data_IF_462930718195
#
_entry.id   IF_462930718195
#
_cell.length_a   1.000
_cell.length_b   1.000
_cell.length_c   1.000
_cell.angle_alpha   90.00
_cell.angle_beta   90.00
_cell.angle_gamma   90.00
#
_symmetry.space_group_name_H-M   'P 1'
#
loop_
_entity.id
_entity.type
_entity.pdbx_description
1 polymer ?
#
# COMPACT_ATOMS: atom_id res chain seq x y z
N UNK A 1 1.01 -8.55 0.66
CA UNK A 1 0.15 -7.92 1.09
C UNK A 1 -1.07 -7.64 1.97
N UNK A 2 -1.63 -9.22 1.70
CA UNK A 2 -2.99 -9.63 2.22
C UNK A 2 -3.06 -10.24 3.59
N UNK A 3 -4.04 -9.63 4.38
CA UNK A 3 -3.90 -9.58 5.73
C UNK A 3 -2.96 -8.86 6.68
N UNK A 4 -2.22 -7.76 5.69
CA UNK A 4 -1.48 -6.78 6.44
C UNK A 4 -2.19 -5.64 6.50
N UNK A 5 -2.34 -5.23 8.05
CA UNK A 5 -3.06 -4.28 8.73
C UNK A 5 -2.13 -3.27 8.38
N UNK A 6 -1.03 -3.47 8.28
CA UNK A 6 0.07 -2.29 8.02
C UNK A 6 1.40 -1.90 9.11
N UNK A 7 2.01 -1.02 9.65
CA UNK A 7 2.93 -1.22 10.40
C UNK A 7 3.84 0.59 10.28
N UNK A 8 5.17 0.51 10.39
CA UNK A 8 5.89 1.60 10.58
C UNK A 8 5.79 1.89 9.37
N UNK A 9 5.48 3.67 9.06
CA UNK A 9 5.55 4.62 7.62
C UNK A 9 6.91 4.27 7.36
N UNK A 10 8.16 3.95 7.39
CA UNK A 10 9.72 4.31 7.66
C UNK A 10 9.62 2.83 7.13
N UNK A 11 8.94 1.96 7.24
CA UNK A 11 9.38 0.47 6.62
C UNK A 11 8.45 0.38 5.50
N UNK A 12 7.25 1.11 4.98
CA UNK A 12 6.78 1.35 3.80
C UNK A 12 7.52 2.04 2.80
N UNK A 13 7.67 3.29 3.24
CA UNK A 13 9.02 4.35 2.80
C UNK A 13 10.20 3.32 1.93
N UNK A 14 10.76 3.10 2.81
CA UNK A 14 11.87 2.04 2.38
C UNK A 14 11.83 1.02 1.48
N UNK A 15 10.71 0.12 1.30
CA UNK A 15 10.60 -0.87 0.50
C UNK A 15 10.03 0.07 -0.94
N UNK A 16 8.98 0.81 -0.50
CA UNK A 16 8.71 1.38 -2.04
C UNK A 16 9.99 1.97 -2.73
N UNK A 17 10.79 2.70 -2.19
CA UNK A 17 12.09 2.88 -2.32
C UNK A 17 13.30 2.27 -3.14
N UNK A 18 13.13 0.83 -2.87
CA UNK A 18 13.60 -0.13 -3.35
C UNK A 18 13.16 -0.32 -5.04
N UNK A 19 11.86 0.13 -5.09
CA UNK A 19 11.37 0.24 -6.63
C UNK A 19 11.24 1.62 -7.29
N UNK A 20 11.50 2.40 -6.83
CA UNK A 20 11.12 3.91 -7.02
C UNK A 20 12.47 4.61 -6.53
N UNK A 21 12.80 4.97 -7.59
CA UNK A 21 14.45 5.80 -7.44
C UNK A 21 14.31 7.38 -7.49
N UNK A 22 13.20 7.54 -8.02
CA UNK A 22 12.49 9.44 -8.14
C UNK A 22 11.61 9.96 -7.44
N UNK A 23 11.18 10.76 -6.91
CA UNK A 23 9.85 11.34 -6.95
C UNK A 23 9.43 10.90 -5.41
N UNK A 24 7.94 11.56 -5.11
CA UNK A 24 7.54 11.04 -4.04
C UNK A 24 6.61 9.98 -3.76
N UNK A 25 7.34 9.31 -2.90
CA UNK A 25 6.50 8.08 -2.28
C UNK A 25 5.11 7.98 -1.69
N UNK A 26 4.94 9.29 -0.59
CA UNK A 26 3.29 9.44 -0.03
C UNK A 26 3.82 11.21 0.42
N UNK A 27 2.29 11.79 0.16
CA UNK A 27 1.87 13.05 0.81
C UNK A 27 1.27 12.85 2.85
N UNK A 28 1.83 13.48 3.36
CA UNK A 28 1.10 13.88 4.65
C UNK A 28 0.41 14.81 4.54
N UNK A 29 -0.78 15.30 4.49
CA UNK A 29 -1.42 16.79 4.66
C UNK A 29 -2.15 16.37 6.18
N UNK A 30 -1.85 17.46 6.81
CA UNK A 30 -2.59 18.26 8.01
C UNK A 30 -3.60 19.34 8.03
N UNK A 31 -3.82 19.84 9.00
CA UNK A 31 -4.66 21.26 8.88
C UNK A 31 -3.79 22.75 8.42
N UNK A 32 -4.46 23.72 8.28
CA UNK A 32 -3.68 24.81 7.76
C UNK A 32 -2.93 24.85 6.38
N UNK A 33 -2.76 23.94 5.57
CA UNK A 33 -2.18 23.77 4.72
C UNK A 33 -0.88 23.10 4.70
N UNK A 34 -0.69 22.78 6.20
CA UNK A 34 0.66 21.54 6.75
C UNK A 34 0.57 20.40 5.29
N UNK A 35 1.56 20.12 4.64
CA UNK A 35 2.52 19.23 3.42
C UNK A 35 3.76 19.03 3.93
N UNK A 36 3.81 17.18 4.02
CA UNK A 36 4.90 16.78 3.81
C UNK A 36 5.22 15.94 2.98
N UNK A 37 6.11 15.93 1.98
CA UNK A 37 6.45 14.85 1.63
C UNK A 37 7.31 14.32 1.70
N UNK A 38 7.11 12.56 1.56
CA UNK A 38 8.43 11.88 1.70
C UNK A 38 8.94 11.75 0.26
N UNK A 39 10.38 11.60 -0.45
CA UNK A 39 10.88 11.67 -1.21
C UNK A 39 11.60 9.99 -1.33
N UNK A 40 11.61 9.86 -2.62
CA UNK A 40 12.27 8.20 -2.36
C UNK A 40 13.82 9.00 -2.70
N UNK A 41 15.07 8.27 -2.46
CA UNK A 41 16.25 8.85 -2.17
C UNK A 41 17.06 8.03 -2.82
N UNK A 42 17.88 8.06 -3.54
CA UNK A 42 18.97 7.52 -4.26
C UNK A 42 19.54 6.24 -3.11
N UNK A 43 19.59 4.99 -4.44
CA UNK A 43 19.78 3.58 -3.10
C UNK A 43 20.43 2.98 -4.64
N UNK A 44 21.51 1.89 -3.93
CA UNK A 44 21.83 1.28 -4.61
C UNK A 44 21.56 -0.09 -5.26
N UNK A 45 20.39 -0.32 -4.28
CA UNK A 45 19.67 -1.95 -4.59
C UNK A 45 18.25 -1.38 -5.33
N UNK A 46 18.52 -0.61 -6.15
CA UNK A 46 17.17 -1.11 -7.20
C UNK A 46 16.62 -2.18 -7.86
N UNK A 47 15.25 -2.55 -7.68
CA UNK A 47 14.47 -3.91 -7.77
C UNK A 47 13.80 -3.51 -9.39
N UNK A 48 14.96 -3.87 -10.34
CA UNK A 48 13.77 -3.91 -11.91
C UNK A 48 13.42 -4.82 -12.41
N UNK A 49 12.92 -5.95 -11.43
CA UNK A 49 12.03 -6.97 -11.70
C UNK A 49 10.91 -6.85 -12.45
N UNK A 50 9.87 -7.30 -12.87
CA UNK A 50 8.55 -6.94 -12.56
C UNK A 50 7.75 -8.08 -11.04
N UNK A 51 6.88 -6.91 -10.63
CA UNK A 51 6.04 -7.36 -9.21
C UNK A 51 4.70 -7.32 -9.34
N UNK A 52 3.97 -8.25 -8.95
CA UNK A 52 3.02 -8.02 -8.25
C UNK A 52 2.62 -8.31 -6.58
N UNK A 53 1.80 -6.95 -6.30
CA UNK A 53 0.97 -7.12 -5.49
C UNK A 53 -0.07 -7.65 -4.71
N UNK A 54 -0.05 -8.42 -4.26
CA UNK A 54 -1.62 -9.12 -3.69
C UNK A 54 -1.79 -8.30 -2.37
N UNK A 55 -3.18 -7.96 -2.19
CA UNK A 55 -4.21 -6.97 -1.20
C UNK A 55 -5.40 -7.47 -1.18
N UNK A 56 -6.11 -7.38 -0.15
CA UNK A 56 -7.41 -7.98 -0.10
C UNK A 56 -7.96 -6.68 1.38
N UNK A 57 -9.09 -6.63 1.46
CA UNK A 57 -9.51 -5.85 2.92
C UNK A 57 -9.43 -5.63 4.02
N UNK A 58 -8.41 -6.56 4.46
CA UNK A 58 -7.46 -6.67 5.53
C UNK A 58 -6.12 -5.72 5.67
N UNK A 59 -5.90 -5.50 4.08
CA UNK A 59 -4.74 -4.53 3.72
C UNK A 59 -4.88 -3.41 4.10
N UNK A 60 -3.77 -2.38 4.79
CA UNK A 60 -4.24 -1.47 5.26
C UNK A 60 -3.53 -0.72 6.01
N UNK A 61 -3.09 0.68 6.21
CA UNK A 61 -2.05 1.90 6.44
C UNK A 61 -1.00 1.69 5.93
N UNK A 62 0.10 1.54 6.17
CA UNK A 62 1.35 1.34 5.76
C UNK A 62 1.41 0.43 4.22
N UNK A 63 0.48 -0.63 4.56
CA UNK A 63 0.53 -1.32 3.02
C UNK A 63 -0.28 -0.97 1.85
N UNK A 64 -1.13 0.06 2.39
CA UNK A 64 -2.03 0.93 1.50
C UNK A 64 -0.76 1.87 0.97
N UNK A 65 -0.10 2.74 1.90
CA UNK A 65 0.63 3.53 0.95
C UNK A 65 2.23 3.21 0.42
N UNK A 66 2.04 1.79 0.21
CA UNK A 66 3.66 1.09 -0.12
C UNK A 66 2.81 0.50 -1.77
N UNK A 67 1.35 -0.07 -1.52
CA UNK A 67 1.17 -0.83 -2.66
C UNK A 67 0.34 0.56 -3.62
N UNK A 68 -0.60 1.68 -3.00
CA UNK A 68 -0.83 3.12 -3.83
C UNK A 68 0.61 3.55 -4.18
N UNK A 69 1.55 3.20 -3.96
CA UNK A 69 3.39 4.35 -4.54
C UNK A 69 3.23 3.60 -5.54
N UNK A 70 3.65 1.81 -5.36
CA UNK A 70 3.92 0.98 -6.61
C UNK A 70 2.96 0.80 -7.44
N UNK A 71 1.67 1.22 -7.21
CA UNK A 71 0.46 1.22 -8.67
C UNK A 71 0.64 2.71 -9.25
N UNK A 72 0.95 4.18 -8.06
CA UNK A 72 0.97 5.37 -9.27
C UNK A 72 2.26 5.40 -9.76
N UNK A 73 3.00 4.55 -9.54
CA UNK A 73 4.90 4.96 -10.73
C UNK A 73 4.75 2.95 -11.42
N UNK A 74 3.74 2.46 -11.62
CA UNK A 74 3.46 1.72 -12.35
C UNK A 74 4.74 0.41 -12.26
N UNK A 75 5.17 0.28 -11.17
CA UNK A 75 6.50 -0.94 -10.67
C UNK A 75 5.85 -1.93 -10.16
N UNK A 76 4.07 -1.88 -9.79
CA UNK A 76 3.80 -3.36 -9.49
C UNK A 76 2.21 -3.09 -10.62
N UNK A 77 1.88 -4.73 -10.31
CA UNK A 77 0.32 -4.72 -10.57
C UNK A 77 0.14 -4.97 -9.37
N UNK A 78 -1.42 -4.43 -9.52
CA UNK A 78 -2.02 -4.61 -7.85
C UNK A 78 -3.18 -5.52 -8.00
N UNK A 79 -3.32 -7.38 -7.38
CA UNK A 79 -4.28 -8.05 -7.75
C UNK A 79 -5.09 -8.35 -6.59
N UNK A 80 -6.05 -8.81 -6.48
CA UNK A 80 -6.98 -9.18 -5.43
C UNK A 80 -8.21 -8.27 -5.24
N UNK A 81 -8.75 -7.43 -4.19
CA UNK A 81 -9.87 -6.90 -3.60
C UNK A 81 -9.12 -5.80 -3.01
N UNK A 82 -9.99 -5.09 -3.23
CA UNK A 82 -10.26 -3.14 -2.73
C UNK A 82 -9.45 -3.35 -1.18
N UNK A 83 -8.33 -2.28 -1.14
CA UNK A 83 -8.46 -2.27 0.41
C UNK A 83 -8.98 -1.62 1.32
N UNK A 84 -8.63 -1.84 3.07
CA UNK A 84 -9.34 -1.35 3.86
C UNK A 84 -9.42 0.11 4.22
N UNK A 85 -8.86 1.40 3.08
CA UNK A 85 -8.53 2.84 3.54
C UNK A 85 -8.28 3.34 4.80
N UNK A 86 -7.42 2.63 5.33
CA UNK A 86 -7.15 3.29 6.60
C UNK A 86 -5.90 4.69 6.31
N UNK A 87 -6.49 5.89 5.56
CA UNK A 87 -5.33 6.87 5.03
C UNK A 87 -5.25 8.20 6.42
N UNK A 88 -5.49 7.81 7.58
CA UNK A 88 -5.14 8.76 8.79
C UNK A 88 -4.18 8.55 9.59
N UNK A 89 -3.11 9.81 9.58
CA UNK A 89 -2.36 9.86 10.96
C UNK A 89 -2.70 10.20 12.10
N UNK A 90 -2.58 9.26 13.12
CA UNK A 90 -3.05 9.64 14.40
C UNK A 90 -1.42 9.87 15.48
N UNK A 91 -1.61 11.08 16.38
CA UNK A 91 -1.00 11.04 16.93
C UNK A 91 -1.34 10.64 18.52
N UNK A 92 -0.95 9.81 19.74
CA UNK A 92 -1.36 9.46 21.10
C UNK A 92 -0.64 10.39 21.67
N UNK A 93 -1.83 11.15 21.92
CA UNK A 93 -1.31 12.32 23.25
C UNK A 93 -1.65 11.29 24.81
N UNK A 94 0.02 11.06 25.97
CA UNK A 94 -0.48 10.76 27.12
C UNK A 94 -1.23 11.96 27.82
N UNK A 95 -2.00 11.05 28.75
CA UNK A 95 -2.78 11.99 29.43
C UNK A 95 -2.63 11.50 31.00
N UNK A 96 -2.82 12.46 31.95
CA UNK A 96 -2.94 11.58 33.46
C UNK A 96 -3.42 10.17 33.29
N UNK A 97 -3.40 9.30 34.66
CA UNK A 97 -4.17 8.59 35.41
C UNK A 97 -3.72 6.92 33.81
N UNK A 98 -2.70 7.20 33.72
CA UNK A 98 -2.31 6.08 32.42
C UNK A 98 -3.33 6.04 31.58
N UNK A 99 -4.08 6.99 30.99
CA UNK A 99 -4.44 7.07 29.97
C UNK A 99 -4.27 7.92 28.36
N UNK A 100 -4.55 7.80 27.53
CA UNK A 100 -3.88 9.12 26.47
C UNK A 100 -5.20 9.03 25.34
N UNK A 101 -5.38 10.03 25.05
CA UNK A 101 -5.89 10.52 23.78
C UNK A 101 -5.23 9.91 22.36
N UNK A 102 -5.93 9.47 21.37
CA UNK A 102 -5.68 9.07 19.97
C UNK A 102 -6.52 10.04 19.23
N UNK A 103 -5.35 11.12 18.72
CA UNK A 103 -6.07 12.39 18.12
C UNK A 103 -5.93 12.09 16.09
N UNK A 104 -6.70 12.53 15.39
CA UNK A 104 -6.20 12.22 14.15
C UNK A 104 -5.49 13.67 13.65
N UNK A 105 -4.33 13.54 13.35
CA UNK A 105 -3.89 15.31 13.39
C UNK A 105 -3.12 15.37 11.58
N UNK A 106 -3.82 14.41 10.64
CA UNK A 106 -3.06 14.70 9.09
C UNK A 106 -3.99 13.38 8.15
N UNK A 107 -3.86 13.49 7.51
CA UNK A 107 -4.19 11.88 5.88
C UNK A 107 -2.76 11.77 4.94
N UNK A 108 -2.85 10.40 4.67
CA UNK A 108 -1.86 10.17 3.91
C UNK A 108 -2.68 10.34 2.45
N UNK A 109 -1.87 10.66 1.86
CA UNK A 109 -2.15 10.64 -0.26
C UNK A 109 -0.84 9.93 -0.40
N UNK A 110 -1.53 9.21 -2.03
CA UNK A 110 -0.30 8.52 -2.64
C UNK A 110 0.17 9.70 -3.47
N UNK A 111 1.52 9.03 -4.22
CA UNK A 111 2.12 9.92 -5.35
C UNK A 111 1.64 10.87 -5.86
N UNK A 112 0.15 10.29 -6.28
CA UNK A 112 -0.56 10.92 -7.32
C UNK A 112 -1.36 11.93 -6.95
N UNK A 113 -1.40 11.86 -5.34
CA UNK A 113 -2.49 12.87 -4.74
C UNK A 113 -3.38 12.45 -4.27
N UNK A 114 -4.40 10.92 -4.67
CA UNK A 114 -5.18 10.23 -4.25
C UNK A 114 -5.41 9.91 -2.65
N UNK A 115 -6.51 10.38 -1.87
CA UNK A 115 -7.01 9.90 -0.56
C UNK A 115 -6.96 8.81 -0.60
N UNK A 116 -6.08 8.15 0.39
CA UNK A 116 -6.57 6.52 0.52
C UNK A 116 -7.65 6.46 1.84
N UNK A 117 -8.09 7.57 2.90
CA UNK A 117 -9.02 7.12 3.58
C UNK A 117 -10.29 7.28 3.52
N UNK A 118 -10.78 5.95 3.95
CA UNK A 118 -12.50 5.64 3.37
C UNK A 118 -12.37 5.10 1.88
N UNK A 119 -11.35 5.13 1.50
CA UNK A 119 -11.17 4.81 -0.44
C UNK A 119 -10.92 3.52 -0.66
N UNK A 120 -9.73 3.20 0.39
CA UNK A 120 -8.37 2.16 0.29
C UNK A 120 -7.61 2.02 -1.50
N UNK A 121 -7.13 1.40 -1.72
CA UNK A 121 -6.67 0.89 -3.02
C UNK A 121 -7.35 -0.11 -3.73
N UNK A 122 -7.55 0.33 -4.75
CA UNK A 122 -8.14 -0.84 -5.81
C UNK A 122 -7.12 -1.78 -6.67
N UNK A 123 -7.56 -2.86 -6.76
CA UNK A 123 -6.75 -3.34 -7.48
C UNK A 123 -6.57 -3.21 -8.95
N UNK A 124 -5.74 -3.58 -9.99
CA UNK A 124 -5.49 -3.27 -11.06
C UNK A 124 -6.55 -4.46 -11.83
N UNK A 125 -6.18 -5.91 -10.91
CA UNK A 125 -7.10 -6.72 -11.85
C UNK A 125 -7.95 -7.24 -10.14
N UNK A 126 -9.38 -7.52 -10.30
CA UNK A 126 -9.80 -7.62 -8.92
C UNK A 126 -10.14 -9.27 -9.48
N UNK A 127 -9.88 -10.21 -8.07
CA UNK A 127 -9.43 -11.16 -8.03
C UNK A 127 -10.47 -11.94 -6.53
N UNK A 128 -11.90 -12.44 -6.71
CA UNK A 128 -13.08 -12.66 -5.54
C UNK A 128 -12.35 -13.91 -5.02
N UNK A 129 -12.56 -14.41 -3.36
CA UNK A 129 -12.48 -16.09 -3.68
C UNK A 129 -14.10 -16.25 -3.71
N UNK A 130 -14.33 -17.50 -4.47
CA UNK A 130 -15.50 -17.78 -3.90
C UNK A 130 -15.60 -19.05 -3.16
N UNK A 131 -16.93 -19.16 -2.44
CA UNK A 131 -17.32 -20.20 -1.67
C UNK A 131 -16.45 -21.40 -2.09
N UNK A 132 -16.48 -21.86 -3.08
CA UNK A 132 -16.05 -23.02 -3.92
C UNK A 132 -14.07 -23.23 -3.67
N UNK A 133 -14.06 -21.94 -4.16
CA UNK A 133 -12.23 -21.80 -4.09
C UNK A 133 -11.58 -22.06 -2.05
N UNK A 134 -12.76 -21.40 -1.33
CA UNK A 134 -11.89 -21.95 0.39
C UNK A 134 -12.48 -23.07 0.15
N UNK A 135 -13.74 -23.84 -0.43
CA UNK A 135 -13.76 -25.45 0.27
C UNK A 135 -12.92 -26.14 -0.59
N UNK A 136 -12.14 -26.22 -1.32
CA UNK A 136 -11.04 -26.50 -2.03
C UNK A 136 -9.96 -26.12 -1.85
N UNK A 137 -9.61 -25.28 -0.89
CA UNK A 137 -8.16 -24.56 -0.46
C UNK A 137 -7.03 -23.82 -1.52
N UNK A 138 -8.20 -23.47 -2.35
CA UNK A 138 -7.71 -22.87 -4.05
C UNK A 138 -7.24 -21.20 -3.65
N UNK A 139 -5.95 -20.85 -3.95
CA UNK A 139 -5.52 -19.63 -3.67
C UNK A 139 -5.93 -19.05 -5.12
N UNK A 140 -6.65 -18.67 -5.67
CA UNK A 140 -7.11 -18.25 -7.33
C UNK A 140 -6.33 -16.75 -7.13
N UNK A 141 -6.17 -15.80 -6.12
CA UNK A 141 -5.36 -14.85 -6.33
C UNK A 141 -3.69 -15.18 -6.12
N UNK A 142 -3.16 -16.00 -6.10
CA UNK A 142 -2.36 -16.47 -6.02
C UNK A 142 -1.72 -17.15 -7.25
N UNK A 143 -2.26 -17.62 -7.99
CA UNK A 143 -2.67 -18.73 -9.27
C UNK A 143 -2.50 -17.44 -10.30
N UNK A 144 -3.43 -16.47 -9.80
CA UNK A 144 -3.63 -15.51 -11.34
C UNK A 144 -2.19 -14.29 -11.30
N UNK A 145 -1.86 -13.95 -9.90
CA UNK A 145 -0.33 -13.12 -9.70
C UNK A 145 0.50 -14.24 -10.75
N UNK A 146 0.90 -15.32 -10.43
CA UNK A 146 1.59 -16.26 -10.86
C UNK A 146 1.89 -16.20 -12.63
N UNK A 147 0.34 -16.75 -12.77
CA UNK A 147 0.05 -16.42 -14.51
C UNK A 147 0.22 -15.32 -15.36
N UNK A 148 0.53 -14.11 -14.67
CA UNK A 148 0.43 -12.43 -14.92
C UNK A 148 1.92 -12.38 -15.14
N UNK A 149 3.03 -12.65 -13.46
CA UNK A 149 3.93 -12.49 -13.60
C UNK A 149 5.06 -13.07 -14.86
N UNK A 150 4.71 -14.96 -14.92
CA UNK A 150 4.65 -15.30 -16.25
C UNK A 150 4.80 -14.41 -17.31
N UNK A 151 3.63 -14.12 -17.73
CA UNK A 151 3.81 -13.29 -19.19
C UNK A 151 4.41 -11.76 -19.00
N UNK A 152 4.68 -11.37 -17.59
CA UNK A 152 5.56 -9.92 -17.83
C UNK A 152 6.46 -10.41 -17.97
N UNK A 153 6.93 -11.28 -17.31
CA UNK A 153 8.62 -11.97 -18.05
C UNK A 153 9.17 -12.70 -19.31
N UNK A 154 8.29 -13.36 -19.80
CA UNK A 154 7.87 -13.28 -21.18
C UNK A 154 7.95 -12.43 -22.17
N UNK A 155 7.70 -11.25 -22.25
CA UNK A 155 7.27 -9.87 -22.91
C UNK A 155 8.72 -9.57 -22.95
N UNK A 156 9.64 -9.39 -22.15
CA UNK A 156 11.08 -8.96 -22.18
C UNK A 156 12.13 -9.81 -22.61
#
# INVERSE_FOLDING_TARGET
LRGNTGGLLTNAVFVANLFIEKGRLVSIVGRNGYRYDVMARDTDLEIKKPVIVLVNGASASASEILSGALKDYHKAKIIGTKTYGKGMVQKIIPLPNETGLNLTIAKYLTPKGKDINKKGISPDIEVEFTPKDISERKDVQLETAKYILEKMIAKK
#
